data_IF_796420684868
#
_entry.id   IF_796420684868
#
_cell.length_a   1.000
_cell.length_b   1.000
_cell.length_c   1.000
_cell.angle_alpha   90.00
_cell.angle_beta   90.00
_cell.angle_gamma   90.00
#
_symmetry.space_group_name_H-M   'P 1'
#
loop_
_entity.id
_entity.type
_entity.pdbx_description
1 polymer ?
#
# COMPACT_ATOMS: atom_id res chain seq x y z
N UNK A 1 0.22 1.77 19.53
CA UNK A 1 -0.01 1.38 18.59
C UNK A 1 0.88 2.27 17.35
N UNK A 2 1.60 2.16 17.03
CA UNK A 2 2.31 2.95 16.27
C UNK A 2 2.28 2.73 14.64
N UNK A 3 2.14 3.31 13.92
CA UNK A 3 1.86 3.94 12.54
C UNK A 3 3.22 3.62 11.51
N UNK A 4 3.49 2.50 10.82
CA UNK A 4 4.68 2.77 10.05
C UNK A 4 4.48 3.15 8.69
N UNK A 5 5.44 3.74 8.21
CA UNK A 5 5.40 4.03 6.53
C UNK A 5 5.90 2.93 5.97
N UNK A 6 5.36 3.42 4.82
CA UNK A 6 5.47 2.06 3.48
C UNK A 6 5.08 2.70 1.81
N UNK A 7 5.62 1.93 1.35
CA UNK A 7 5.11 2.45 -0.36
C UNK A 7 3.99 1.12 -0.78
N UNK A 8 2.98 1.75 -2.09
CA UNK A 8 2.67 0.85 -2.60
C UNK A 8 2.98 1.24 -3.89
N UNK A 9 3.78 0.30 -4.87
CA UNK A 9 4.42 0.32 -6.10
C UNK A 9 3.35 -0.41 -6.80
N UNK A 10 3.29 -0.18 -7.84
CA UNK A 10 2.92 -0.86 -9.44
C UNK A 10 3.31 -2.19 -9.55
N UNK A 11 3.43 -3.22 -10.54
CA UNK A 11 4.17 -4.26 -10.80
C UNK A 11 5.58 -3.74 -11.75
N UNK A 12 5.73 -2.71 -12.07
CA UNK A 12 6.50 -2.10 -12.78
C UNK A 12 7.36 -1.82 -11.38
N UNK A 13 7.65 -1.61 -10.59
CA UNK A 13 8.13 -1.36 -9.70
C UNK A 13 8.07 0.32 -9.36
N UNK A 14 7.49 1.32 -10.25
CA UNK A 14 6.85 3.00 -9.67
C UNK A 14 6.22 2.95 -8.22
N UNK A 15 6.68 3.81 -7.36
CA UNK A 15 5.65 4.37 -6.47
C UNK A 15 4.49 5.00 -6.73
N UNK A 16 3.66 4.54 -6.46
CA UNK A 16 2.31 5.06 -7.07
C UNK A 16 1.95 6.12 -5.38
N UNK A 17 2.36 5.46 -4.33
CA UNK A 17 1.52 6.43 -3.23
C UNK A 17 2.50 5.87 -1.64
N UNK A 18 2.97 6.83 -1.33
CA UNK A 18 3.64 6.83 0.51
C UNK A 18 2.89 7.34 1.34
N UNK A 19 2.68 6.11 2.18
CA UNK A 19 1.75 6.49 3.50
C UNK A 19 2.27 6.37 4.72
N UNK A 20 1.62 6.02 5.76
CA UNK A 20 1.38 5.27 7.31
C UNK A 20 0.66 3.97 7.22
N UNK A 21 0.71 3.15 7.04
CA UNK A 21 0.11 2.12 7.75
C UNK A 21 -0.13 0.96 8.76
N UNK A 22 -1.01 0.47 8.70
CA UNK A 22 -0.99 -0.75 10.26
C UNK A 22 -1.56 -1.71 9.03
N UNK A 23 -1.01 -3.19 9.69
CA UNK A 23 -1.18 -4.55 9.25
C UNK A 23 -2.24 -5.18 10.36
N UNK A 24 -3.33 -5.94 9.63
CA UNK A 24 -3.89 -6.26 10.85
C UNK A 24 -3.86 -7.86 10.51
N UNK A 25 -2.92 -8.70 11.01
CA UNK A 25 -2.86 -9.99 10.16
C UNK A 25 -3.39 -11.11 10.39
N UNK A 26 -4.47 -10.96 11.15
CA UNK A 26 -5.72 -12.23 11.04
C UNK A 26 -6.45 -12.10 9.86
N UNK A 27 -6.48 -10.77 9.57
CA UNK A 27 -7.52 -10.44 8.41
C UNK A 27 -6.79 -10.29 7.41
N UNK A 28 -5.32 -10.21 7.12
CA UNK A 28 -4.14 -9.73 6.08
C UNK A 28 -4.89 -8.25 5.05
N UNK A 29 -4.77 -7.92 6.12
CA UNK A 29 -5.31 -6.31 5.92
C UNK A 29 -4.57 -5.49 6.60
N UNK A 30 -4.63 -4.48 5.85
CA UNK A 30 -3.22 -3.44 5.79
C UNK A 30 -4.15 -1.91 5.52
N UNK A 31 -4.52 -1.02 6.81
CA UNK A 31 -5.17 0.13 6.50
C UNK A 31 -4.01 1.17 6.20
N UNK A 32 -3.72 1.69 5.13
CA UNK A 32 -3.28 2.36 4.17
C UNK A 32 -3.82 3.91 4.20
N UNK A 33 -3.05 4.81 4.60
CA UNK A 33 -3.11 6.26 4.62
C UNK A 33 -2.84 7.24 4.17
N UNK A 34 -2.37 7.61 2.39
CA UNK A 34 -1.40 8.12 1.79
C UNK A 34 -1.16 9.97 2.78
N UNK A 35 0.33 9.91 2.21
CA UNK A 35 0.36 11.35 2.90
C UNK A 35 0.17 12.43 2.09
N UNK A 36 0.72 11.81 0.82
CA UNK A 36 0.37 13.01 -0.36
C UNK A 36 -0.64 12.62 -1.35
N UNK A 37 -0.95 13.67 -2.65
CA UNK A 37 -1.86 13.27 -3.50
C UNK A 37 -1.92 11.72 -3.95
N UNK A 38 -2.99 10.75 -3.92
CA UNK A 38 -2.58 9.10 -4.40
C UNK A 38 -3.61 9.25 -5.41
N UNK A 39 -3.81 10.11 -6.24
CA UNK A 39 -4.03 9.77 -7.58
C UNK A 39 -3.31 8.83 -8.20
N UNK A 40 -2.51 8.58 -8.50
CA UNK A 40 -1.70 7.38 -9.18
C UNK A 40 -2.58 6.38 -8.53
N UNK A 41 -2.55 6.08 -7.31
CA UNK A 41 -2.75 4.65 -6.02
C UNK A 41 -4.20 4.47 -7.02
N UNK A 42 -5.28 5.58 -7.38
CA UNK A 42 -6.43 5.62 -7.39
C UNK A 42 -7.02 4.74 -8.63
N UNK A 43 -6.21 5.22 -9.64
CA UNK A 43 -6.44 4.72 -11.18
C UNK A 43 -5.91 3.58 -11.44
N UNK A 44 -4.58 2.95 -10.76
CA UNK A 44 -3.56 1.96 -10.81
C UNK A 44 -5.01 0.80 -10.92
N UNK A 45 -5.01 -0.29 -11.76
CA UNK A 45 -5.61 -1.53 -11.59
C UNK A 45 -4.74 -2.65 -11.95
N UNK A 46 -3.86 -2.38 -11.91
CA UNK A 46 -2.74 -3.50 -12.07
C UNK A 46 -2.24 -4.15 -11.26
N UNK A 47 -1.25 -4.67 -11.06
CA UNK A 47 -0.73 -5.87 -10.16
C UNK A 47 -0.14 -4.31 -8.81
N UNK A 48 -0.35 -4.94 -7.70
CA UNK A 48 0.24 -4.16 -6.88
C UNK A 48 1.12 -4.64 -5.91
N UNK A 49 2.43 -3.94 -4.79
CA UNK A 49 3.44 -4.08 -3.95
C UNK A 49 3.36 -3.42 -3.21
N UNK A 50 2.94 -3.34 -1.72
CA UNK A 50 3.51 -2.45 -0.95
C UNK A 50 4.63 -3.17 -0.08
N UNK A 51 5.65 -1.96 -0.38
CA UNK A 51 7.16 -1.74 0.37
C UNK A 51 6.89 -1.51 1.88
N UNK A 52 7.16 -2.16 2.84
CA UNK A 52 7.23 -1.81 4.25
C UNK A 52 8.99 -0.74 4.42
N UNK A 53 8.91 -0.03 4.94
CA UNK A 53 10.29 0.32 5.68
C UNK A 53 10.94 -0.42 5.93
N UNK A 54 10.89 -1.52 6.31
CA UNK A 54 11.94 -2.53 6.87
C UNK A 54 12.39 -3.11 5.59
N UNK A 55 11.88 -3.11 4.68
CA UNK A 55 12.74 -3.66 3.63
C UNK A 55 11.53 -4.92 2.51
N UNK A 56 10.53 -4.97 3.87
CA UNK A 56 9.91 -5.88 3.16
C UNK A 56 8.93 -6.24 1.73
N UNK A 57 8.58 -6.85 1.38
CA UNK A 57 7.82 -6.80 0.71
C UNK A 57 6.27 -7.72 0.49
N UNK A 58 5.24 -6.97 0.62
CA UNK A 58 3.93 -7.96 0.05
C UNK A 58 3.40 -7.79 -0.73
N UNK A 59 2.89 -8.93 -1.62
CA UNK A 59 1.82 -8.73 -2.74
C UNK A 59 0.39 -8.64 -2.19
N UNK A 60 -0.25 -7.26 -3.17
CA UNK A 60 -1.49 -6.83 -2.55
C UNK A 60 -2.49 -7.64 -3.36
N UNK A 61 -3.38 -8.09 -2.91
CA UNK A 61 -4.50 -9.16 -3.63
C UNK A 61 -5.56 -8.26 -3.96
N UNK A 62 -5.84 -7.32 -3.56
CA UNK A 62 -7.30 -6.22 -3.66
C UNK A 62 -6.85 -4.78 -2.68
N UNK A 63 -7.50 -3.90 -3.84
CA UNK A 63 -7.47 -2.47 -3.42
C UNK A 63 -8.98 -1.81 -2.83
N UNK A 64 -9.31 -1.81 -2.05
CA UNK A 64 -10.74 -1.17 -1.11
C UNK A 64 -10.33 0.38 -0.83
N UNK A 65 -11.36 1.30 -1.38
CA UNK A 65 -11.02 3.17 -1.23
C UNK A 65 -12.05 2.78 -0.38
N UNK A 66 -11.86 3.26 1.35
CA UNK A 66 -12.51 3.53 2.04
C UNK A 66 -13.17 4.98 1.94
N UNK A 67 -12.35 5.56 2.13
CA UNK A 67 -12.67 7.41 1.62
C UNK A 67 -12.19 8.11 0.75
N UNK A 68 -12.75 9.29 0.70
CA UNK A 68 -11.82 9.88 -0.48
C UNK A 68 -11.74 11.61 -0.25
N UNK A 69 -10.69 12.04 0.15
CA UNK A 69 -10.57 13.44 0.45
C UNK A 69 -10.13 14.16 -0.63
N UNK A 70 -10.06 15.29 -0.25
CA UNK A 70 -10.13 16.17 -1.20
C UNK A 70 -9.11 16.98 -0.75
N UNK A 71 -8.37 17.94 -0.69
CA UNK A 71 -7.32 19.15 -0.09
C UNK A 71 -8.26 20.19 -0.95
N UNK A 72 -7.54 21.83 -0.22
CA UNK A 72 -8.15 22.54 -0.73
C UNK A 72 -7.60 23.23 -2.00
N UNK A 73 -6.52 22.55 -2.46
CA UNK A 73 -5.77 22.73 -3.58
C UNK A 73 -6.32 21.52 -4.69
N UNK A 74 -7.36 20.68 -4.45
CA UNK A 74 -7.90 19.81 -5.17
C UNK A 74 -7.01 18.49 -5.31
N UNK A 75 -6.01 18.55 -4.62
CA UNK A 75 -5.52 16.94 -4.39
C UNK A 75 -6.46 16.07 -4.19
N UNK A 76 -6.48 14.98 -4.27
CA UNK A 76 -7.16 13.64 -3.97
C UNK A 76 -6.03 13.01 -2.67
N UNK A 77 -6.58 12.92 -1.80
CA UNK A 77 -6.06 11.62 -0.68
C UNK A 77 -7.38 10.45 -0.84
N UNK A 78 -6.77 9.10 -0.82
CA UNK A 78 -8.01 8.34 -0.53
C UNK A 78 -7.37 7.28 0.48
N UNK A 79 -8.13 7.03 1.79
CA UNK A 79 -7.64 6.17 2.67
C UNK A 79 -8.25 4.49 2.15
N UNK A 80 -7.50 3.41 2.07
CA UNK A 80 -7.17 2.50 1.47
C UNK A 80 -7.65 1.14 2.68
N UNK A 81 -8.04 0.43 2.50
CA UNK A 81 -8.24 -1.53 3.18
C UNK A 81 -7.17 -2.03 1.97
N UNK A 82 -6.05 -2.54 2.18
CA UNK A 82 -5.63 -3.29 1.03
C UNK A 82 -5.22 -5.07 1.90
N UNK A 83 -5.57 -5.94 0.77
CA UNK A 83 -5.41 -7.50 1.40
C UNK A 83 -4.05 -7.61 0.41
N UNK A 84 -3.52 -8.63 1.62
CA UNK A 84 -2.28 -9.19 0.67
C UNK A 84 -2.17 -10.57 1.08
N UNK A 85 -1.67 -11.16 0.67
CA UNK A 85 -1.79 -12.08 0.33
C UNK A 85 -0.57 -13.18 1.36
N UNK A 86 -0.89 -13.77 2.12
CA UNK A 86 -0.22 -14.22 3.18
C UNK A 86 0.99 -15.58 2.58
N UNK A 87 1.69 -14.91 3.28
CA UNK A 87 3.22 -16.24 2.92
C UNK A 87 3.87 -15.27 1.94
N UNK A 88 3.35 -14.07 1.21
CA UNK A 88 4.68 -13.82 0.58
C UNK A 88 5.06 -12.71 1.16
N UNK A 89 5.38 -12.50 2.23
CA UNK A 89 5.87 -11.09 2.62
C UNK A 89 7.76 -11.29 2.63
N UNK A 90 8.01 -12.42 2.04
CA UNK A 90 9.56 -12.98 1.71
C UNK A 90 9.56 -12.76 0.37
N UNK A 91 8.56 -12.89 -0.59
CA UNK A 91 8.87 -12.95 -1.81
C UNK A 91 10.12 -12.44 -2.41
N UNK A 92 9.61 -10.69 -1.91
CA UNK A 92 10.75 -9.53 -2.59
C UNK A 92 12.14 -9.66 -2.18
N UNK A 93 12.39 -10.27 -1.88
CA UNK A 93 13.72 -10.73 -1.04
C UNK A 93 14.67 -11.94 -1.46
N UNK A 94 15.36 -11.16 -3.16
CA UNK A 94 16.16 -12.74 -3.59
C UNK A 94 17.20 -13.56 -2.48
N UNK A 95 17.88 -13.00 -2.01
CA UNK A 95 18.36 -13.49 -0.99
C UNK A 95 18.01 -14.74 -0.13
N UNK A 96 16.83 -14.55 -0.15
CA UNK A 96 16.03 -15.66 0.95
C UNK A 96 16.36 -16.78 0.07
N UNK A 97 16.93 -16.76 -0.98
CA UNK A 97 16.99 -18.82 -1.43
C UNK A 97 18.19 -18.43 -2.35
#
# INVERSE_FOLDING_TARGET
MEADYGRVLNGGGEVLATGVFEINKERQEINFRPVVDSSLLDRETGPLIMELDDGRMLELAAKYIRFRLHGPDGERQSIYRLRYVAGQEARGLPASR
#
